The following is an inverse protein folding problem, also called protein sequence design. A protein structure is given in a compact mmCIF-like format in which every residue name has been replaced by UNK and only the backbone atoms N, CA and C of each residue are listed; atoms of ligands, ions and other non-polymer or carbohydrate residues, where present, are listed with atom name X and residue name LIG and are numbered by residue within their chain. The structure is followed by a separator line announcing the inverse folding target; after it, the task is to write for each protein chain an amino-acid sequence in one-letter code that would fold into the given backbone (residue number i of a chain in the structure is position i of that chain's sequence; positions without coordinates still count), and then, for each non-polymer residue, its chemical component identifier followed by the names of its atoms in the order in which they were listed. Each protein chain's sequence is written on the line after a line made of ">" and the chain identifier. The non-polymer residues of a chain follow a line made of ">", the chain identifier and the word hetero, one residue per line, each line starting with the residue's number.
data_IF_151138464102
#
_entry.id   IF_151138464102
#
_cell.length_a   1.000
_cell.length_b   1.000
_cell.length_c   1.000
_cell.angle_alpha   90.00
_cell.angle_beta   90.00
_cell.angle_gamma   90.00
#
_symmetry.space_group_name_H-M   'P 1'
#
loop_
_entity.id
_entity.type
_entity.pdbx_description
1 polymer ?
#
# COMPACT_ATOMS: atom_id res chain seq x y z
N UNK A 1 11.64 77.06 -35.69
CA UNK A 1 10.08 76.81 -35.43
C UNK A 1 9.64 76.46 -34.84
N UNK A 2 8.54 76.43 -33.75
CA UNK A 2 7.48 77.94 -33.40
C UNK A 2 6.10 77.27 -32.42
N UNK A 3 6.76 78.29 -31.15
CA UNK A 3 5.35 77.92 -30.33
C UNK A 3 4.05 77.26 -30.57
N UNK A 4 4.49 75.79 -29.00
CA UNK A 4 4.11 76.93 -27.31
C UNK A 4 2.71 77.05 -26.85
N UNK A 5 1.90 77.25 -26.12
CA UNK A 5 0.75 77.04 -25.44
C UNK A 5 -0.64 75.67 -25.34
N UNK A 6 -1.45 75.66 -24.65
CA UNK A 6 -1.07 76.15 -22.69
C UNK A 6 -2.46 76.64 -22.46
N UNK A 7 -2.59 76.33 -21.21
CA UNK A 7 -3.39 76.44 -20.30
C UNK A 7 -4.97 75.21 -20.54
N UNK A 8 -5.61 75.22 -18.92
CA UNK A 8 -6.44 76.26 -18.31
C UNK A 8 -6.68 75.35 -16.86
N UNK A 9 -6.79 76.59 -16.11
CA UNK A 9 -6.96 75.45 -14.18
C UNK A 9 -8.41 75.34 -13.99
N UNK A 10 -8.80 74.52 -12.97
CA UNK A 10 -9.57 74.63 -11.79
C UNK A 10 -11.43 74.54 -12.73
N UNK A 11 -12.59 74.63 -11.48
CA UNK A 11 -12.38 74.21 -9.98
C UNK A 11 -13.30 72.54 -10.08
N UNK A 12 -13.63 72.46 -9.29
CA UNK A 12 -14.74 72.74 -8.10
C UNK A 12 -14.86 71.17 -7.10
N UNK A 13 -14.96 71.55 -5.57
CA UNK A 13 -15.83 71.00 -4.59
C UNK A 13 -17.04 69.83 -4.93
N UNK A 14 -16.92 69.06 -3.71
CA UNK A 14 -17.83 68.60 -2.66
C UNK A 14 -18.73 67.27 -3.36
N UNK A 15 -19.57 66.17 -2.11
CA UNK A 15 -19.89 66.15 -0.99
C UNK A 15 -19.38 64.98 -0.47
N UNK A 16 -19.83 64.94 0.99
CA UNK A 16 -20.35 63.54 1.67
C UNK A 16 -21.15 62.85 1.71
N UNK A 17 -21.35 61.76 1.67
CA UNK A 17 -23.09 61.15 1.88
C UNK A 17 -22.49 60.00 2.76
N UNK A 18 -23.06 59.58 3.95
CA UNK A 18 -22.83 58.57 4.93
C UNK A 18 -24.04 57.66 5.20
N UNK A 19 -23.35 56.56 5.64
CA UNK A 19 -24.34 55.25 6.15
C UNK A 19 -23.02 54.01 6.40
N UNK A 20 -22.94 53.20 7.36
CA UNK A 20 -23.79 53.17 8.36
C UNK A 20 -23.97 51.17 8.34
N UNK A 21 -23.25 50.75 8.85
CA UNK A 21 -23.85 49.31 9.57
C UNK A 21 -24.35 48.43 8.74
N UNK A 22 -24.22 46.77 9.30
CA UNK A 22 -24.28 46.52 10.27
C UNK A 22 -23.50 44.79 10.00
N UNK A 23 -22.71 44.13 10.70
CA UNK A 23 -22.93 42.77 10.44
C UNK A 23 -22.58 41.50 9.42
N UNK A 24 -20.99 41.24 9.49
CA UNK A 24 -20.71 40.08 9.94
C UNK A 24 -21.35 38.95 9.63
N UNK A 25 -20.21 37.97 8.77
CA UNK A 25 -20.38 36.55 9.07
C UNK A 25 -18.88 35.66 9.59
N UNK A 26 -19.08 35.03 10.41
CA UNK A 26 -17.63 34.58 10.53
C UNK A 26 -17.42 32.97 10.11
N UNK A 27 -15.92 32.46 9.64
CA UNK A 27 -15.76 31.28 9.84
C UNK A 27 -14.50 31.21 10.82
N UNK A 28 -14.09 30.05 10.97
CA UNK A 28 -13.12 29.91 12.34
C UNK A 28 -11.73 29.35 12.05
N UNK A 29 -10.70 29.76 12.50
CA UNK A 29 -9.75 28.88 12.02
C UNK A 29 -9.35 27.64 12.91
N UNK A 30 -8.99 27.01 11.62
CA UNK A 30 -8.04 25.19 12.07
C UNK A 30 -6.94 25.06 10.95
N UNK A 31 -6.00 25.53 11.07
CA UNK A 31 -4.54 24.89 9.97
C UNK A 31 -3.79 24.36 10.78
N UNK A 32 -3.35 23.33 11.10
CA UNK A 32 -2.39 23.33 12.51
C UNK A 32 -0.87 23.46 11.62
N UNK A 33 0.02 23.50 12.43
CA UNK A 33 1.66 24.35 11.78
C UNK A 33 2.69 22.89 12.68
N UNK A 34 2.77 22.57 11.61
CA UNK A 34 4.22 21.93 11.28
C UNK A 34 4.70 21.88 10.11
N UNK A 35 5.35 22.65 9.40
CA UNK A 35 6.87 22.88 8.57
C UNK A 35 7.88 24.12 9.26
N UNK A 36 8.54 23.86 10.17
CA UNK A 36 10.00 24.13 10.10
C UNK A 36 10.79 24.33 11.58
N UNK A 37 11.74 22.84 11.20
CA UNK A 37 12.82 23.02 12.03
C UNK A 37 14.36 21.97 11.50
N UNK A 38 14.74 22.64 11.02
CA UNK A 38 16.38 21.97 10.35
C UNK A 38 17.14 22.38 11.60
N UNK A 39 18.33 20.93 12.03
CA UNK A 39 19.30 21.23 13.32
C UNK A 39 19.08 20.80 14.22
N UNK A 40 18.05 19.92 14.63
CA UNK A 40 18.24 19.32 16.00
C UNK A 40 17.59 18.14 15.77
N UNK A 41 17.88 17.07 17.00
CA UNK A 41 17.95 15.92 17.17
C UNK A 41 17.02 15.88 17.60
N UNK A 42 15.89 15.66 17.69
CA UNK A 42 14.05 15.29 18.77
C UNK A 42 14.33 14.32 18.75
N UNK A 43 14.24 14.07 20.49
CA UNK A 43 13.74 12.88 20.80
C UNK A 43 12.41 12.59 20.50
N UNK A 44 12.20 10.97 19.73
CA UNK A 44 10.72 10.91 19.44
C UNK A 44 9.93 10.32 20.96
N UNK A 45 8.83 11.07 20.93
CA UNK A 45 7.70 10.53 22.15
C UNK A 45 8.00 8.68 22.80
N UNK A 46 8.16 8.29 23.57
CA UNK A 46 8.35 6.63 23.96
C UNK A 46 7.28 6.20 23.34
N UNK A 47 6.00 6.83 23.93
CA UNK A 47 4.52 5.99 23.06
C UNK A 47 4.40 6.17 21.58
N UNK A 48 4.92 7.35 21.09
CA UNK A 48 4.77 7.50 19.24
C UNK A 48 5.90 6.54 18.83
N UNK A 49 7.15 6.10 19.28
CA UNK A 49 7.87 4.93 18.99
C UNK A 49 7.60 3.46 19.14
N UNK A 50 6.35 3.27 20.09
CA UNK A 50 5.90 2.07 20.72
C UNK A 50 4.57 1.89 19.59
N UNK A 51 4.30 2.93 18.93
CA UNK A 51 2.82 3.16 18.42
C UNK A 51 3.60 2.50 16.61
N UNK A 52 4.61 3.50 16.21
CA UNK A 52 5.09 2.93 14.73
C UNK A 52 5.97 1.55 14.62
N UNK A 53 6.59 0.90 15.95
CA UNK A 53 7.01 -0.27 15.96
C UNK A 53 5.32 -1.18 15.76
N UNK A 54 4.66 -1.12 16.73
CA UNK A 54 3.45 -1.93 16.82
C UNK A 54 2.62 -1.78 15.09
N UNK A 55 2.29 -0.93 14.07
CA UNK A 55 1.87 -0.67 13.15
C UNK A 55 3.20 -1.48 12.13
N UNK A 56 4.35 -1.43 12.23
CA UNK A 56 5.16 -1.43 11.21
C UNK A 56 5.02 -3.53 11.36
N UNK A 57 5.52 -4.02 12.35
CA UNK A 57 4.95 -5.63 13.08
C UNK A 57 3.61 -5.90 12.05
N UNK A 58 2.36 -5.05 12.67
CA UNK A 58 1.43 -4.92 12.25
C UNK A 58 0.91 -5.33 10.63
N UNK A 59 1.52 -4.48 10.19
CA UNK A 59 2.16 -4.82 8.82
C UNK A 59 2.36 -6.04 7.79
N UNK A 60 4.08 -6.67 8.44
CA UNK A 60 4.53 -7.31 7.90
C UNK A 60 3.59 -8.76 8.58
N UNK A 61 3.03 -8.90 9.57
CA UNK A 61 2.72 -10.26 10.61
C UNK A 61 0.82 -10.10 9.51
N UNK A 62 0.79 -9.05 9.53
CA UNK A 62 -1.10 -9.14 8.78
C UNK A 62 -0.78 -9.64 7.49
N UNK A 63 0.35 -8.95 6.47
CA UNK A 63 0.32 -9.42 4.79
C UNK A 63 0.24 -11.20 5.22
N UNK A 64 1.66 -11.70 6.09
CA UNK A 64 1.62 -13.07 6.18
C UNK A 64 0.25 -14.10 6.51
N UNK A 65 -0.11 -13.43 7.54
CA UNK A 65 -1.39 -13.79 8.12
C UNK A 65 -2.89 -14.11 7.05
N UNK A 66 -2.32 -13.28 6.15
CA UNK A 66 -3.49 -12.84 5.10
C UNK A 66 -3.01 -14.05 3.99
N UNK A 67 -1.79 -13.88 3.80
CA UNK A 67 -1.14 -14.96 2.41
C UNK A 67 -0.93 -16.43 3.46
N UNK A 68 -1.05 -16.62 4.44
CA UNK A 68 -1.15 -17.96 5.36
C UNK A 68 -2.51 -18.78 5.55
N UNK A 69 -3.50 -17.87 5.98
CA UNK A 69 -4.74 -18.15 5.90
C UNK A 69 -5.31 -18.46 4.42
N UNK A 70 -5.53 -17.55 3.58
CA UNK A 70 -5.91 -17.29 2.07
C UNK A 70 -5.00 -18.61 1.38
N UNK A 71 -3.77 -19.10 1.28
CA UNK A 71 -3.48 -20.16 0.49
C UNK A 71 -4.30 -21.38 0.54
N UNK A 72 -4.55 -22.04 1.13
CA UNK A 72 -5.73 -23.02 1.34
C UNK A 72 -7.07 -22.91 0.64
N UNK A 73 -7.29 -21.59 0.30
CA UNK A 73 -8.26 -21.14 -0.55
C UNK A 73 -7.99 -20.84 -2.02
N UNK A 74 -6.85 -21.23 -2.70
CA UNK A 74 -6.41 -20.81 -3.78
C UNK A 74 -7.44 -21.12 -5.14
N UNK A 75 -7.48 -20.53 -6.18
CA UNK A 75 -8.29 -20.29 -7.20
C UNK A 75 -9.63 -20.95 -7.14
N UNK A 76 -10.25 -20.92 -5.48
CA UNK A 76 -11.64 -21.18 -5.19
C UNK A 76 -12.64 -19.92 -5.72
N UNK A 77 -13.54 -20.65 -6.81
CA UNK A 77 -14.47 -19.17 -6.93
C UNK A 77 -15.50 -18.42 -5.92
N UNK A 78 -15.31 -19.06 -5.22
CA UNK A 78 -15.88 -18.25 -3.75
C UNK A 78 -15.20 -19.76 -2.35
N UNK A 79 -15.43 -18.83 -1.33
CA UNK A 79 -15.08 -19.44 -0.17
C UNK A 79 -16.32 -19.57 1.07
N UNK A 80 -16.42 -20.72 1.24
CA UNK A 80 -17.60 -20.99 2.10
C UNK A 80 -17.49 -20.55 3.73
N UNK A 81 -17.85 -19.68 4.33
CA UNK A 81 -17.44 -19.06 5.71
C UNK A 81 -17.26 -20.13 6.68
N UNK A 82 -18.08 -20.96 6.30
CA UNK A 82 -18.06 -21.98 7.90
C UNK A 82 -16.38 -22.69 7.08
N UNK A 83 -16.23 -22.87 5.85
CA UNK A 83 -14.84 -23.71 5.75
C UNK A 83 -13.59 -22.37 6.64
N UNK A 84 -13.66 -21.44 6.29
CA UNK A 84 -12.85 -20.42 6.32
C UNK A 84 -12.68 -20.52 8.22
N UNK A 85 -14.19 -20.72 8.38
CA UNK A 85 -13.86 -20.61 10.01
C UNK A 85 -13.23 -21.79 10.57
N UNK A 86 -13.34 -22.84 9.80
CA UNK A 86 -12.31 -23.99 10.17
C UNK A 86 -11.19 -24.52 9.88
N UNK A 87 -10.97 -23.78 9.51
CA UNK A 87 -9.05 -23.37 8.89
C UNK A 87 -8.51 -22.28 9.70
N UNK A 88 -9.27 -21.04 10.11
CA UNK A 88 -8.87 -20.86 11.08
C UNK A 88 -8.78 -21.11 12.63
N UNK A 89 -9.63 -22.85 12.85
CA UNK A 89 -9.09 -23.18 14.35
C UNK A 89 -8.64 -24.53 14.20
N UNK A 90 -8.25 -24.82 12.85
CA UNK A 90 -7.45 -25.88 13.12
C UNK A 90 -5.95 -25.77 13.69
N UNK A 91 -5.47 -26.49 14.48
CA UNK A 91 -3.94 -26.25 15.57
C UNK A 91 -2.77 -26.30 15.02
N UNK A 92 -2.94 -25.76 13.79
CA UNK A 92 -0.96 -26.65 12.77
C UNK A 92 -0.66 -25.36 12.35
N UNK A 93 0.20 -25.54 12.22
CA UNK A 93 1.53 -24.22 11.45
C UNK A 93 0.34 -23.09 10.55
N UNK A 94 0.27 -22.10 10.37
CA UNK A 94 0.21 -21.25 9.15
C UNK A 94 1.51 -21.14 8.22
N UNK A 95 1.46 -21.54 7.43
CA UNK A 95 2.68 -21.98 6.49
C UNK A 95 2.07 -20.67 5.14
N UNK A 96 3.36 -19.62 4.86
CA UNK A 96 3.58 -18.96 3.73
C UNK A 96 3.84 -18.93 2.64
N UNK A 97 3.58 -18.25 1.42
CA UNK A 97 4.15 -18.78 0.48
C UNK A 97 4.96 -17.86 -0.26
N UNK A 98 4.98 -17.60 -1.64
CA UNK A 98 5.91 -16.54 -2.00
C UNK A 98 4.99 -15.19 -2.14
N UNK A 99 4.39 -14.55 -1.77
CA UNK A 99 3.59 -13.36 -1.00
C UNK A 99 4.95 -13.06 -0.10
N UNK A 100 4.84 -13.75 1.03
CA UNK A 100 5.59 -13.29 2.33
C UNK A 100 7.09 -13.60 2.11
N UNK A 101 7.11 -14.67 1.60
CA UNK A 101 8.65 -14.85 1.18
C UNK A 101 9.33 -13.74 0.47
N UNK A 102 8.85 -13.18 -0.29
CA UNK A 102 9.35 -12.19 -1.39
C UNK A 102 8.59 -10.84 -0.59
N UNK A 103 7.91 -10.98 0.41
CA UNK A 103 8.06 -9.75 1.43
C UNK A 103 8.84 -9.19 2.51
N UNK A 104 9.60 -10.73 2.87
CA UNK A 104 10.31 -10.75 4.05
C UNK A 104 11.62 -10.10 3.08
N UNK A 105 12.33 -10.56 1.98
CA UNK A 105 13.07 -10.41 0.90
C UNK A 105 12.97 -8.68 0.62
N UNK A 106 11.98 -7.79 0.72
CA UNK A 106 12.18 -6.62 0.63
C UNK A 106 11.99 -6.02 1.66
N UNK A 107 11.60 -6.32 2.85
CA UNK A 107 11.99 -6.13 3.92
C UNK A 107 13.14 -5.80 4.82
N UNK A 108 13.64 -7.02 4.46
CA UNK A 108 15.10 -6.98 4.91
C UNK A 108 16.13 -5.92 4.15
N UNK A 109 16.25 -6.06 3.08
CA UNK A 109 16.76 -5.26 1.68
C UNK A 109 17.01 -3.49 2.32
N UNK A 110 15.43 -3.46 2.22
CA UNK A 110 15.05 -2.34 3.56
C UNK A 110 15.87 -1.62 4.43
N UNK A 111 15.76 -3.05 5.66
CA UNK A 111 16.26 -2.47 6.97
C UNK A 111 17.61 -2.33 7.04
N UNK A 112 18.38 -3.04 5.71
CA UNK A 112 19.60 -3.26 5.38
C UNK A 112 20.42 -1.97 5.25
N UNK A 113 19.33 -1.11 4.41
CA UNK A 113 20.05 -0.06 3.99
C UNK A 113 19.04 1.64 4.45
N UNK A 114 18.30 1.50 5.26
CA UNK A 114 17.67 2.05 6.27
C UNK A 114 18.58 3.69 6.83
N UNK A 115 18.14 4.51 6.40
CA UNK A 115 19.06 5.71 6.92
C UNK A 115 19.95 5.95 5.87
N UNK A 116 20.51 5.27 4.40
CA UNK A 116 21.44 5.54 3.61
C UNK A 116 21.36 6.47 2.66
N UNK A 117 21.90 6.76 1.71
CA UNK A 117 21.52 7.70 0.34
C UNK A 117 20.80 7.29 -0.94
N UNK A 118 20.61 5.60 -0.39
CA UNK A 118 19.55 5.35 -1.20
C UNK A 118 18.62 4.15 -0.66
N UNK A 119 17.46 3.52 -0.18
CA UNK A 119 16.89 2.98 0.66
C UNK A 119 16.87 1.24 -0.29
N UNK A 120 17.01 1.56 -1.70
CA UNK A 120 16.56 0.52 -2.58
C UNK A 120 17.71 0.75 -3.86
N UNK A 121 18.75 -0.74 -3.65
CA UNK A 121 19.43 -1.06 -5.12
C UNK A 121 18.61 -2.08 -5.55
N UNK A 122 18.32 -1.71 -6.71
CA UNK A 122 17.67 -2.86 -7.85
C UNK A 122 18.39 -3.96 -7.98
N UNK A 123 19.49 -3.91 -8.26
CA UNK A 123 20.30 -4.59 -8.44
C UNK A 123 20.84 -5.34 -7.52
N UNK A 124 21.18 -5.49 -6.33
CA UNK A 124 21.32 -6.35 -5.25
C UNK A 124 19.62 -7.10 -5.11
N UNK A 125 18.54 -6.25 -4.97
CA UNK A 125 17.02 -6.95 -4.33
C UNK A 125 16.78 -7.77 -5.72
N UNK A 126 17.65 -7.53 -7.00
CA UNK A 126 16.81 -8.63 -8.17
C UNK A 126 17.79 -9.86 -7.78
N UNK A 127 19.23 -9.88 -7.16
CA UNK A 127 19.52 -11.55 -6.68
C UNK A 127 18.94 -11.66 -5.75
N UNK A 128 18.47 -10.58 -4.39
CA UNK A 128 18.04 -11.70 -3.16
C UNK A 128 17.21 -12.17 -3.67
N UNK A 129 15.85 -11.46 -4.13
CA UNK A 129 14.81 -12.34 -5.18
C UNK A 129 14.99 -13.72 -5.67
N UNK A 130 16.07 -13.69 -6.34
CA UNK A 130 16.11 -14.78 -7.32
C UNK A 130 17.12 -16.11 -6.41
N UNK A 131 17.64 -15.80 -5.36
CA UNK A 131 18.74 -16.39 -4.45
C UNK A 131 17.45 -16.87 -3.21
N UNK A 132 16.97 -16.15 -2.69
CA UNK A 132 15.54 -16.81 -1.87
C UNK A 132 14.56 -17.62 -2.69
N UNK A 133 14.29 -17.63 -3.88
CA UNK A 133 13.80 -18.29 -4.90
C UNK A 133 14.28 -19.76 -5.10
N UNK A 134 15.51 -19.77 -4.98
CA UNK A 134 16.67 -20.88 -5.36
C UNK A 134 16.43 -21.99 -4.25
N UNK A 135 17.00 -21.07 -2.84
CA UNK A 135 16.49 -21.79 -1.52
C UNK A 135 15.24 -22.48 -1.22
N UNK A 136 14.13 -21.68 -1.57
CA UNK A 136 12.49 -22.08 -1.49
C UNK A 136 12.05 -22.57 -2.50
N UNK A 137 12.27 -22.66 -3.71
CA UNK A 137 11.41 -22.68 -4.82
C UNK A 137 10.10 -23.33 -4.44
N UNK A 138 9.79 -24.20 -3.89
CA UNK A 138 8.06 -25.03 -3.67
C UNK A 138 7.38 -23.95 -3.34
N UNK A 139 7.38 -22.86 -2.65
CA UNK A 139 6.83 -22.06 -1.69
C UNK A 139 4.90 -20.85 -2.84
N UNK A 140 5.54 -21.06 -4.13
CA UNK A 140 3.96 -20.64 -4.72
C UNK A 140 4.40 -20.12 -5.95
N UNK A 141 5.09 -19.54 -6.04
CA UNK A 141 5.99 -18.89 -7.23
C UNK A 141 5.13 -19.63 -8.97
N UNK A 142 4.26 -17.43 -8.92
CA UNK A 142 3.46 -17.77 -10.87
C UNK A 142 4.61 -18.06 -11.48
N UNK A 143 4.81 -18.59 -12.66
CA UNK A 143 5.68 -19.56 -13.21
C UNK A 143 6.56 -18.77 -14.25
N UNK A 144 5.84 -17.37 -14.26
CA UNK A 144 7.04 -16.54 -15.08
C UNK A 144 8.26 -15.72 -13.98
N UNK A 145 7.84 -15.52 -12.87
CA UNK A 145 8.88 -15.04 -11.88
C UNK A 145 10.05 -16.28 -11.36
N UNK A 146 9.25 -17.92 -11.41
CA UNK A 146 10.80 -18.84 -11.46
C UNK A 146 11.39 -18.77 -12.66
N UNK A 147 10.75 -18.24 -14.20
CA UNK A 147 11.84 -18.42 -14.76
C UNK A 147 12.54 -16.96 -15.29
N UNK A 148 12.11 -15.87 -14.32
CA UNK A 148 13.26 -14.55 -14.15
C UNK A 148 14.06 -15.01 -13.17
N UNK A 149 13.85 -15.49 -12.11
CA UNK A 149 14.44 -15.85 -11.07
C UNK A 149 15.51 -16.69 -11.85
N UNK A 150 15.61 -17.89 -12.01
CA UNK A 150 15.90 -18.94 -12.73
C UNK A 150 17.16 -18.15 -13.61
N UNK A 151 16.80 -17.81 -14.23
CA UNK A 151 17.53 -16.61 -15.40
C UNK A 151 18.64 -15.76 -14.74
N UNK A 152 18.25 -15.24 -13.85
CA UNK A 152 18.76 -14.55 -13.10
C UNK A 152 20.42 -15.12 -12.55
N UNK A 153 19.68 -15.94 -11.64
CA UNK A 153 20.54 -17.23 -11.24
C UNK A 153 21.51 -17.52 -12.46
N UNK A 154 21.28 -17.65 -12.98
CA UNK A 154 22.71 -17.57 -14.01
C UNK A 154 23.64 -16.84 -14.88
N UNK A 155 23.20 -15.32 -14.22
CA UNK A 155 24.00 -14.04 -14.50
C UNK A 155 23.21 -13.16 -15.30
N UNK A 156 22.29 -13.67 -16.16
CA UNK A 156 21.46 -12.51 -16.28
C UNK A 156 21.13 -11.68 -15.99
N UNK A 157 21.37 -9.94 -16.42
CA UNK A 157 20.03 -8.87 -16.05
C UNK A 157 18.66 -9.11 -16.17
N UNK A 158 18.56 -8.72 -15.10
CA UNK A 158 17.40 -8.61 -14.67
C UNK A 158 16.24 -7.94 -15.94
N UNK A 159 16.86 -6.53 -16.13
CA UNK A 159 16.22 -5.60 -16.97
C UNK A 159 15.92 -6.50 -18.05
N UNK A 160 16.96 -7.13 -18.61
CA UNK A 160 16.81 -7.72 -19.66
C UNK A 160 15.73 -8.63 -19.96
N UNK A 161 15.54 -9.78 -18.73
CA UNK A 161 15.13 -10.81 -18.29
C UNK A 161 13.33 -10.67 -18.15
N UNK A 162 12.98 -9.07 -17.04
CA UNK A 162 11.77 -9.00 -16.55
C UNK A 162 11.55 -8.11 -17.47
N UNK A 163 12.34 -8.06 -18.50
CA UNK A 163 11.43 -7.00 -19.97
C UNK A 163 10.81 -7.85 -20.92
N UNK A 164 11.72 -8.75 -21.01
CA UNK A 164 11.38 -10.09 -21.97
C UNK A 164 10.37 -10.64 -22.18
N UNK A 165 9.71 -11.07 -20.80
CA UNK A 165 8.90 -11.39 -20.34
C UNK A 165 7.18 -11.12 -20.78
N UNK A 166 7.12 -12.31 -21.04
CA UNK A 166 4.87 -11.98 -22.29
C UNK A 166 5.50 -11.37 -23.60
N UNK A 167 6.44 -11.42 -24.12
CA UNK A 167 6.69 -11.19 -25.57
C UNK A 167 7.45 -9.85 -25.51
N UNK A 168 8.09 -9.50 -24.41
CA UNK A 168 8.36 -7.72 -24.55
C UNK A 168 7.83 -6.84 -24.13
N UNK A 169 6.68 -7.26 -23.03
CA UNK A 169 5.43 -6.77 -22.21
C UNK A 169 5.91 -6.86 -21.07
N UNK A 170 6.63 -7.51 -20.24
CA UNK A 170 6.99 -7.92 -18.70
C UNK A 170 5.42 -8.65 -18.30
N UNK A 171 5.12 -8.31 -16.96
CA UNK A 171 4.27 -9.34 -16.34
C UNK A 171 3.35 -8.12 -15.22
N UNK A 172 2.22 -8.57 -15.77
CA UNK A 172 0.95 -7.39 -15.30
C UNK A 172 0.18 -7.98 -13.71
N UNK A 173 1.09 -9.67 -13.73
CA UNK A 173 0.31 -9.72 -12.59
C UNK A 173 0.81 -8.97 -11.09
N UNK A 174 -0.23 -9.74 -9.75
CA UNK A 174 0.54 -8.98 -8.91
C UNK A 174 0.97 -9.46 -8.06
N UNK A 175 2.06 -9.93 -8.39
CA UNK A 175 3.40 -10.63 -7.48
C UNK A 175 4.28 -9.95 -7.27
N UNK A 176 4.07 -7.83 -7.62
CA UNK A 176 4.73 -6.87 -7.82
C UNK A 176 4.28 -6.19 -6.39
N UNK A 177 2.68 -6.34 -6.45
CA UNK A 177 2.12 -5.27 -5.65
C UNK A 177 2.11 -6.37 -3.96
N UNK A 178 2.13 -7.93 -4.12
CA UNK A 178 1.63 -8.75 -3.04
C UNK A 178 2.80 -8.22 -1.88
N UNK A 179 4.56 -8.56 -2.47
CA UNK A 179 5.44 -8.08 -1.32
C UNK A 179 5.49 -6.71 -0.87
N UNK A 180 4.97 -4.82 -2.18
CA UNK A 180 5.35 -4.33 -1.75
C UNK A 180 5.16 -3.55 -0.63
N UNK A 181 4.19 -3.62 0.28
CA UNK A 181 4.02 -2.99 1.37
C UNK A 181 5.41 -2.68 2.41
N UNK A 182 6.33 -3.39 2.32
CA UNK A 182 7.22 -2.91 3.65
C UNK A 182 7.92 -1.22 2.89
N UNK A 183 7.80 -0.85 1.51
CA UNK A 183 8.14 0.33 1.32
C UNK A 183 7.57 1.73 2.14
N UNK A 184 6.46 1.51 2.35
CA UNK A 184 5.61 2.55 3.32
C UNK A 184 6.23 2.23 4.88
N UNK A 185 7.40 1.59 5.08
CA UNK A 185 7.80 1.93 6.33
C UNK A 185 9.71 3.01 6.00
N UNK A 186 9.11 3.02 5.31
CA UNK A 186 10.90 3.79 4.47
C UNK A 186 10.70 4.42 3.50
N UNK A 187 9.01 5.50 3.60
CA UNK A 187 8.84 6.21 2.20
C UNK A 187 9.12 7.78 3.10
N UNK A 188 9.84 8.69 2.63
CA UNK A 188 9.57 10.16 3.26
C UNK A 188 8.00 10.80 2.84
N UNK A 189 7.30 10.30 1.75
CA UNK A 189 6.08 11.03 1.35
C UNK A 189 5.32 10.00 0.30
N UNK A 190 3.82 10.22 0.35
CA UNK A 190 3.55 9.26 -0.27
C UNK A 190 3.65 9.37 -2.09
N UNK A 191 4.07 9.92 -2.56
CA UNK A 191 5.08 10.40 -3.93
C UNK A 191 6.21 9.35 -3.80
N UNK A 192 7.11 9.18 -2.87
CA UNK A 192 8.42 8.57 -2.65
C UNK A 192 7.75 7.08 -2.54
N UNK A 193 6.73 6.77 -1.61
CA UNK A 193 6.23 5.08 -2.05
C UNK A 193 5.87 4.81 -3.26
N UNK A 194 5.08 5.75 -3.54
CA UNK A 194 4.88 5.69 -5.34
C UNK A 194 6.02 5.22 -5.87
N UNK A 195 7.41 6.21 -5.76
CA UNK A 195 8.51 5.95 -6.43
C UNK A 195 9.18 4.49 -5.86
N UNK A 196 9.45 4.33 -4.67
CA UNK A 196 10.25 3.01 -4.32
C UNK A 196 9.57 1.75 -4.44
N UNK A 197 7.56 1.76 -4.82
CA UNK A 197 7.03 0.52 -4.90
C UNK A 197 7.06 0.26 -6.54
N UNK A 198 7.18 1.17 -7.45
CA UNK A 198 7.18 0.60 -8.89
C UNK A 198 8.64 0.75 -8.96
N UNK A 199 9.72 0.93 -8.49
CA UNK A 199 11.38 0.65 -8.56
C UNK A 199 11.74 -0.76 -8.03
N UNK A 200 10.55 -1.37 -6.91
CA UNK A 200 10.73 -2.64 -6.34
C UNK A 200 9.86 -3.26 -7.94
N UNK A 201 8.90 -3.14 -8.23
CA UNK A 201 8.01 -3.80 -9.45
C UNK A 201 8.82 -4.35 -10.13
N UNK A 202 9.15 -3.61 -10.99
CA UNK A 202 9.98 -3.70 -12.59
C UNK A 202 11.13 -4.82 -12.36
N UNK A 203 11.47 -5.10 -11.24
CA UNK A 203 12.61 -6.55 -10.98
C UNK A 203 11.96 -7.55 -11.85
N UNK A 204 10.96 -7.82 -11.64
CA UNK A 204 9.48 -8.88 -11.78
C UNK A 204 8.95 -8.43 -13.43
N UNK A 205 8.13 -6.92 -13.09
CA UNK A 205 6.34 -6.59 -13.23
C UNK A 205 6.87 -5.81 -14.13
N UNK A 206 7.59 -5.30 -14.83
CA UNK A 206 8.19 -4.35 -16.17
C UNK A 206 6.74 -4.21 -17.17
N UNK A 207 5.54 -4.54 -16.69
CA UNK A 207 4.16 -4.07 -17.41
C UNK A 207 4.13 -3.01 -16.84
N UNK A 208 3.73 -1.86 -17.36
CA UNK A 208 2.64 -0.32 -17.03
C UNK A 208 1.54 -0.90 -15.78
N UNK A 209 0.66 -1.50 -15.80
CA UNK A 209 -0.13 -2.31 -15.12
C UNK A 209 0.37 -2.93 -13.75
N UNK A 210 1.48 -3.96 -13.62
CA UNK A 210 2.53 -4.49 -12.75
C UNK A 210 3.08 -3.09 -12.06
N UNK A 211 3.77 -2.75 -12.19
CA UNK A 211 4.19 -1.15 -11.97
C UNK A 211 3.00 -0.07 -10.64
N UNK A 212 2.07 -0.35 -11.67
CA UNK A 212 0.87 0.77 -10.96
C UNK A 212 0.50 0.03 -9.75
N UNK A 213 0.04 -1.21 -9.62
CA UNK A 213 -0.58 -1.79 -8.61
C UNK A 213 -0.03 -2.35 -7.72
N UNK A 214 1.34 -2.05 -7.91
CA UNK A 214 2.12 -2.16 -6.95
C UNK A 214 2.31 -0.81 -5.86
N UNK A 215 2.30 0.65 -7.10
CA UNK A 215 2.48 1.77 -6.55
C UNK A 215 1.59 2.07 -6.12
N UNK A 216 -0.37 1.41 -6.41
CA UNK A 216 -1.28 1.62 -5.29
C UNK A 216 -1.20 0.78 -3.83
N UNK A 217 -0.95 -0.31 -3.45
CA UNK A 217 -0.51 -1.16 -2.73
C UNK A 217 0.53 -0.50 -1.66
N UNK A 218 1.63 0.14 -2.09
CA UNK A 218 2.94 1.01 -1.45
C UNK A 218 1.87 2.36 -0.85
N UNK A 219 1.40 3.16 -1.95
CA UNK A 219 0.05 4.09 -1.12
C UNK A 219 -0.71 4.22 -0.61
N UNK A 220 -1.33 3.09 -0.55
CA UNK A 220 -2.39 2.17 0.12
C UNK A 220 -1.70 2.03 1.53
N UNK A 221 -0.94 1.70 1.76
CA UNK A 221 -0.18 1.02 3.23
C UNK A 221 0.46 2.28 3.76
N UNK A 222 1.14 3.40 3.05
CA UNK A 222 1.35 4.06 3.75
C UNK A 222 0.58 5.23 4.27
N UNK A 223 -1.05 5.02 3.59
CA UNK A 223 -1.70 5.85 3.49
C UNK A 223 -2.46 5.29 4.88
N UNK A 224 -2.82 4.10 5.20
CA UNK A 224 -3.21 2.89 6.09
C UNK A 224 -1.84 3.55 7.53
N UNK A 225 -0.98 3.52 7.47
CA UNK A 225 0.43 4.03 8.53
C UNK A 225 0.01 5.41 8.88
N UNK A 226 -0.38 6.40 8.31
CA UNK A 226 -0.67 7.41 8.73
C UNK A 226 -2.18 7.97 8.57
N UNK A 227 -2.97 7.14 9.47
CA UNK A 227 -4.14 7.11 9.94
C UNK A 227 -4.54 6.67 11.22
N UNK A 228 -5.62 6.58 11.79
CA UNK A 228 -5.78 5.92 12.82
C UNK A 228 -6.89 5.52 13.22
N UNK A 229 -6.80 4.31 13.90
CA UNK A 229 -8.26 3.71 14.19
C UNK A 229 -9.30 3.81 14.64
N UNK A 230 -10.36 4.24 14.63
CA UNK A 230 -11.78 4.79 14.98
C UNK A 230 -12.05 5.64 14.31
N UNK A 231 -10.71 6.81 13.46
CA UNK A 231 -11.11 7.56 12.85
C UNK A 231 -11.56 7.28 11.21
N UNK A 232 -12.53 7.31 10.47
CA UNK A 232 -13.27 7.58 9.13
C UNK A 232 -12.42 7.89 8.40
N UNK A 233 -12.45 6.30 7.43
CA UNK A 233 -11.13 6.63 6.01
C UNK A 233 -12.34 7.45 5.16
N UNK A 234 -12.07 8.79 4.78
CA UNK A 234 -12.79 9.46 3.38
C UNK A 234 -12.16 8.58 1.87
N UNK A 235 -13.08 8.16 1.12
CA UNK A 235 -12.63 7.08 0.05
C UNK A 235 -12.16 8.30 -1.03
N UNK A 236 -12.93 9.98 -0.49
CA UNK A 236 -13.07 10.48 -1.93
C UNK A 236 -11.59 11.11 -1.67
N UNK A 237 -11.00 11.69 -0.75
CA UNK A 237 -9.47 12.23 -0.07
C UNK A 237 -8.67 10.75 -0.45
N UNK A 238 -8.90 9.92 -0.38
CA UNK A 238 -7.99 8.74 -0.24
C UNK A 238 -7.12 8.80 -1.90
N UNK A 239 -8.80 8.58 -2.67
CA UNK A 239 -8.86 8.87 -3.66
C UNK A 239 -7.83 10.16 -4.75
N UNK A 240 -8.30 11.62 -4.26
CA UNK A 240 -7.46 12.10 -4.48
C UNK A 240 -5.82 12.67 -4.31
N UNK A 241 -5.47 12.00 -3.15
CA UNK A 241 -4.16 11.94 -2.40
C UNK A 241 -3.06 11.00 -3.29
N UNK A 242 -4.18 9.45 -3.71
CA UNK A 242 -3.52 8.95 -5.09
C UNK A 242 -3.16 9.74 -5.98
N UNK A 243 -4.19 10.43 -6.49
CA UNK A 243 -4.19 10.71 -7.69
C UNK A 243 -2.77 12.11 -7.57
N UNK A 244 -2.64 12.83 -6.63
CA UNK A 244 -1.32 13.46 -6.26
C UNK A 244 -0.07 12.72 -5.96
N UNK A 245 -0.19 11.54 -5.37
CA UNK A 245 1.30 10.28 -6.21
C UNK A 245 1.07 9.79 -7.32
N UNK A 246 0.55 10.19 -8.07
CA UNK A 246 0.73 9.99 -9.57
C UNK A 246 -0.04 8.98 -9.95
N UNK A 247 -0.97 8.18 -9.56
CA UNK A 247 -1.45 6.65 -9.70
C UNK A 247 -2.74 6.67 -11.00
N UNK A 248 -2.52 6.11 -11.97
CA UNK A 248 -3.29 6.67 -12.91
C UNK A 248 -4.99 6.20 -12.79
N UNK A 249 -5.36 7.21 -13.75
CA UNK A 249 -6.76 7.50 -13.95
C UNK A 249 -7.53 5.96 -13.77
N UNK A 250 -7.14 5.57 -14.53
CA UNK A 250 -7.92 3.69 -14.79
C UNK A 250 -8.21 2.74 -13.37
N UNK A 251 -6.98 2.87 -12.55
CA UNK A 251 -6.77 2.60 -11.48
C UNK A 251 -7.75 3.46 -10.48
N UNK A 252 -7.77 4.80 -10.60
CA UNK A 252 -8.40 5.53 -9.84
C UNK A 252 -9.93 5.37 -10.24
N UNK A 253 -10.33 4.89 -11.31
CA UNK A 253 -12.10 4.33 -11.78
C UNK A 253 -12.42 3.05 -10.89
N UNK A 254 -11.18 2.17 -10.18
CA UNK A 254 -11.57 1.71 -9.54
C UNK A 254 -12.05 1.67 -7.95
N UNK A 255 -11.32 3.13 -7.31
CA UNK A 255 -11.69 3.43 -6.04
C UNK A 255 -13.16 4.33 -6.39
N UNK A 256 -13.40 4.59 -7.67
CA UNK A 256 -14.61 4.99 -7.70
C UNK A 256 -15.95 3.71 -7.40
N UNK A 257 -15.66 2.89 -8.20
CA UNK A 257 -16.64 1.62 -7.69
C UNK A 257 -16.50 1.09 -5.84
N UNK A 258 -15.29 1.19 -5.74
CA UNK A 258 -15.38 1.09 -4.03
C UNK A 258 -15.83 2.25 -3.50
N UNK A 259 -16.19 3.24 -3.97
CA UNK A 259 -17.10 4.47 -3.09
C UNK A 259 -18.44 4.43 -2.89
N UNK A 260 -18.90 3.54 -3.81
CA UNK A 260 -20.34 2.93 -3.95
C UNK A 260 -20.40 1.91 -3.03
N UNK A 261 -19.59 1.31 -2.13
CA UNK A 261 -19.53 0.02 -1.20
C UNK A 261 -20.40 0.15 0.39
N UNK A 262 -21.43 -0.19 0.43
CA UNK A 262 -21.95 -0.05 1.88
C UNK A 262 -20.98 -1.45 2.76
N UNK A 263 -20.74 -1.06 4.53
CA UNK A 263 -20.46 -2.48 5.05
C UNK A 263 -21.77 -3.62 5.19
N UNK A 264 -22.74 -3.83 3.92
CA UNK A 264 -23.30 -4.80 3.86
C UNK A 264 -22.89 -5.61 2.48
N UNK A 265 -21.68 -5.06 1.59
CA UNK A 265 -21.46 -5.18 0.22
C UNK A 265 -20.77 -6.51 0.63
N UNK A 266 -21.19 -7.80 -0.17
CA UNK A 266 -20.84 -9.44 -0.04
C UNK A 266 -19.74 -9.02 -0.93
N UNK A 267 -18.81 -9.90 -0.67
CA UNK A 267 -17.27 -10.42 -1.09
C UNK A 267 -17.47 -10.86 -2.79
N UNK A 268 -18.23 -11.99 -2.81
CA UNK A 268 -18.30 -12.14 -4.29
C UNK A 268 -19.24 -10.87 -5.03
N UNK A 269 -19.66 -9.99 -4.93
CA UNK A 269 -20.24 -9.05 -5.47
C UNK A 269 -19.15 -7.71 -5.55
N UNK A 270 -18.67 -7.71 -4.96
CA UNK A 270 -17.23 -6.81 -5.12
C UNK A 270 -16.51 -7.18 -6.29
N UNK A 271 -16.10 -8.49 -5.89
CA UNK A 271 -15.08 -9.53 -6.80
C UNK A 271 -15.76 -9.66 -8.26
N UNK A 272 -16.89 -9.84 -8.82
CA UNK A 272 -17.37 -9.67 -10.11
C UNK A 272 -17.21 -8.01 -10.48
N UNK A 273 -16.77 -6.77 -9.81
CA UNK A 273 -16.86 -5.26 -10.43
C UNK A 273 -15.16 -5.22 -10.01
N UNK A 274 -14.44 -5.77 -9.23
CA UNK A 274 -13.51 -5.09 -9.44
C UNK A 274 -12.51 -6.44 -9.94
N UNK A 275 -12.74 -7.27 -9.73
CA UNK A 275 -12.22 -8.57 -10.45
C UNK A 275 -11.75 -9.52 -8.63
N UNK A 276 -11.02 -10.50 -9.20
CA UNK A 276 -10.52 -11.56 -8.62
C UNK A 276 -9.35 -12.62 -8.10
N UNK A 277 -8.14 -12.09 -9.44
CA UNK A 277 -7.71 -12.60 -10.06
C UNK A 277 -5.99 -12.27 -10.38
N UNK A 278 -5.27 -13.08 -10.45
CA UNK A 278 -3.58 -12.94 -9.96
C UNK A 278 -3.26 -11.48 -11.05
N UNK A 279 -3.71 -11.02 -11.66
CA UNK A 279 -3.50 -9.82 -12.57
C UNK A 279 -3.65 -8.53 -11.53
N UNK A 280 -2.89 -7.59 -11.35
CA UNK A 280 -2.75 -6.39 -9.92
C UNK A 280 -3.82 -6.07 -10.12
N UNK A 281 -4.59 -5.38 -11.25
CA UNK A 281 -5.63 -4.76 -11.96
C UNK A 281 -7.25 -5.58 -11.49
N UNK A 282 -6.86 -6.12 -11.32
CA UNK A 282 -8.27 -8.13 -10.32
C UNK A 282 -8.02 -7.76 -9.23
N UNK A 283 -6.77 -7.99 -8.67
CA UNK A 283 -6.01 -8.21 -7.20
C UNK A 283 -6.25 -7.00 -5.88
N UNK A 284 -5.38 -6.18 -6.32
CA UNK A 284 -5.23 -4.69 -5.36
C UNK A 284 -6.33 -4.11 -5.32
N UNK A 285 -7.24 -3.75 -6.19
CA UNK A 285 -8.59 -2.89 -5.67
C UNK A 285 -9.52 -4.15 -5.02
N UNK A 286 -9.51 -5.14 -4.97
CA UNK A 286 -9.98 -5.72 -4.15
C UNK A 286 -9.44 -5.86 -2.71
N UNK A 287 -8.37 -6.31 -2.31
CA UNK A 287 -7.48 -6.01 -1.39
C UNK A 287 -7.85 -4.67 -0.70
N UNK A 288 -7.98 -3.45 -1.48
CA UNK A 288 -8.27 -2.23 -0.66
C UNK A 288 -9.30 -2.18 -0.33
N UNK A 289 -10.54 -2.56 -1.41
CA UNK A 289 -11.84 -3.11 -0.84
C UNK A 289 -12.30 -3.65 0.27
N UNK A 290 -11.79 -4.64 0.33
CA UNK A 290 -11.54 -5.32 1.62
C UNK A 290 -11.04 -4.24 3.41
N UNK A 291 -10.35 -3.61 2.97
CA UNK A 291 -9.92 -2.99 3.89
C UNK A 291 -10.67 -1.60 4.16
N UNK A 292 -11.31 -0.84 3.09
CA UNK A 292 -11.70 0.23 2.87
C UNK A 292 -13.29 -0.31 3.53
N UNK A 293 -13.50 -1.50 3.59
CA UNK A 293 -14.96 -2.00 3.86
C UNK A 293 -14.90 -1.66 5.52
N UNK A 294 -13.83 -2.45 6.43
CA UNK A 294 -13.64 -3.13 7.37
C UNK A 294 -12.24 -2.72 8.25
N UNK A 295 -11.93 -1.42 8.11
CA UNK A 295 -10.85 -0.86 8.57
C UNK A 295 -10.33 -0.99 9.76
N UNK A 296 -11.01 -1.01 10.59
CA UNK A 296 -10.61 -1.50 12.41
C UNK A 296 -10.76 -2.23 12.85
N UNK A 297 -11.10 -3.52 11.95
CA UNK A 297 -11.41 -4.99 11.76
C UNK A 297 -10.18 -5.93 11.25
N UNK A 298 -8.69 -5.96 11.61
CA UNK A 298 -8.08 -6.87 10.69
C UNK A 298 -8.58 -8.28 10.38
N UNK A 299 -9.26 -8.79 11.51
CA UNK A 299 -10.00 -9.83 10.92
C UNK A 299 -10.71 -9.66 10.02
N UNK A 300 -11.90 -9.13 10.12
CA UNK A 300 -12.94 -9.45 9.05
C UNK A 300 -12.38 -8.46 7.60
N UNK A 301 -11.08 -7.79 7.53
CA UNK A 301 -10.27 -7.52 6.67
C UNK A 301 -10.29 -8.67 5.84
N UNK A 302 -8.97 -9.52 6.35
CA UNK A 302 -8.56 -11.02 5.81
C UNK A 302 -9.72 -11.79 5.45
N UNK A 303 -10.90 -12.25 6.33
CA UNK A 303 -11.60 -12.70 5.86
C UNK A 303 -13.11 -12.53 4.89
N UNK A 304 -13.07 -11.49 4.60
CA UNK A 304 -13.74 -10.16 3.43
C UNK A 304 -12.55 -10.67 2.41
N UNK A 305 -11.64 -10.73 2.10
CA UNK A 305 -10.38 -10.91 1.26
C UNK A 305 -10.77 -12.33 1.21
N UNK A 306 -10.50 -13.35 1.76
CA UNK A 306 -10.72 -14.36 1.16
C UNK A 306 -11.96 -15.07 0.89
N UNK A 307 -12.81 -14.14 1.42
CA UNK A 307 -14.50 -14.73 0.77
C UNK A 307 -14.25 -14.29 -0.58
N UNK A 308 -13.79 -13.32 -1.25
CA UNK A 308 -13.70 -12.80 -2.65
C UNK A 308 -13.55 -13.83 -3.17
N UNK A 309 -12.62 -15.25 -3.13
CA UNK A 309 -12.65 -15.97 -3.56
C UNK A 309 -11.62 -15.64 -4.66
N UNK A 310 -10.96 -16.31 -6.14
CA UNK A 310 -10.14 -16.68 -6.82
C UNK A 310 -8.44 -16.71 -5.89
N UNK A 311 -7.53 -15.25 -6.15
CA UNK A 311 -6.18 -15.57 -5.88
C UNK A 311 -6.50 -14.92 -4.28
N UNK A 312 -6.89 -16.03 -3.40
CA UNK A 312 -7.42 -15.74 -2.19
C UNK A 312 -5.98 -15.68 -1.12
N UNK A 313 -4.77 -15.76 -1.18
CA UNK A 313 -3.73 -15.40 -0.49
C UNK A 313 -3.56 -13.94 -1.12
N UNK A 314 -2.73 -13.83 -2.28
CA UNK A 314 -2.54 -12.19 -2.59
C UNK A 314 -2.98 -11.25 -1.86
N UNK A 315 -4.14 -11.45 -1.97
CA UNK A 315 -5.53 -10.45 -1.75
C UNK A 315 -5.85 -10.37 -0.56
N UNK A 316 -5.70 -11.26 0.39
CA UNK A 316 -5.70 -11.28 1.66
C UNK A 316 -4.26 -10.57 2.36
N UNK A 317 -2.72 -11.38 1.96
CA UNK A 317 -1.93 -10.34 2.18
C UNK A 317 -2.24 -9.18 2.24
N UNK A 318 -2.59 -8.58 0.78
CA UNK A 318 -2.50 -7.21 0.55
C UNK A 318 -3.46 -6.60 1.42
N UNK A 319 -4.49 -7.06 1.59
CA UNK A 319 -5.90 -6.52 2.67
C UNK A 319 -5.44 -6.43 3.94
N UNK A 320 -4.41 -7.63 4.71
CA UNK A 320 -3.87 -7.55 5.69
C UNK A 320 -2.82 -6.48 6.37
N UNK A 321 -2.06 -6.42 5.49
CA UNK A 321 -0.67 -5.85 5.30
C UNK A 321 -1.40 -3.89 5.65
N UNK A 322 -2.39 -3.66 5.39
CA UNK A 322 -3.00 -2.19 5.40
C UNK A 322 -3.81 -2.20 6.49
N UNK A 323 -4.70 -2.88 7.00
CA UNK A 323 -5.46 -3.29 8.29
C UNK A 323 -4.93 -3.70 9.34
N UNK A 324 -3.00 -4.50 9.32
CA UNK A 324 -2.69 -4.15 9.99
C UNK A 324 -1.23 -2.95 10.47
N UNK A 325 -0.90 -2.43 8.94
CA UNK A 325 -0.25 -0.87 9.10
C UNK A 325 -1.27 0.27 10.04
N UNK A 326 -2.68 0.29 9.60
CA UNK A 326 -3.60 0.93 10.92
C UNK A 326 -3.79 0.55 11.74
N UNK A 327 -3.97 -0.65 12.33
CA UNK A 327 -4.51 -1.23 13.97
C UNK A 327 -3.36 -1.62 14.40
N UNK A 328 -2.07 -2.28 14.25
CA UNK A 328 -0.91 -2.56 15.06
C UNK A 328 -1.47 -4.18 14.72
N UNK A 329 0.18 -4.92 15.51
CA UNK A 329 -0.02 -6.26 15.47
C UNK A 329 -1.34 -7.47 16.72
N UNK A 330 -1.22 -6.09 17.80
CA UNK A 330 -2.17 -6.68 18.96
C UNK A 330 -3.78 -6.31 18.65
N UNK A 331 -3.73 -6.43 17.21
CA UNK A 331 -5.19 -5.66 16.78
C UNK A 331 -5.43 -7.11 16.17
N UNK A 332 -4.58 -8.18 15.75
CA UNK A 332 -4.84 -9.89 15.16
C UNK A 332 -5.23 -10.68 16.38
N UNK A 333 -5.91 -11.75 16.02
CA UNK A 333 -5.68 -13.03 17.09
C UNK A 333 -4.95 -13.27 17.33
N UNK A 334 -4.57 -13.76 18.19
CA UNK A 334 -3.32 -14.14 19.09
C UNK A 334 -2.86 -15.50 18.27
N UNK A 335 -3.82 -16.42 18.43
CA UNK A 335 -3.91 -17.58 17.56
C UNK A 335 -3.36 -17.65 15.97
N UNK A 336 -3.87 -16.57 15.58
CA UNK A 336 -3.35 -16.69 14.30
C UNK A 336 -1.61 -16.27 13.96
N UNK A 337 -1.28 -15.02 14.46
CA UNK A 337 0.05 -14.79 15.36
C UNK A 337 0.85 -15.77 15.77
N UNK A 338 0.48 -16.60 16.93
CA UNK A 338 1.26 -17.94 17.36
C UNK A 338 1.18 -18.95 16.03
N UNK A 339 0.93 -18.82 15.26
CA UNK A 339 1.16 -20.33 14.54
C UNK A 339 1.43 -19.63 12.93
N UNK A 340 1.70 -18.14 12.81
CA UNK A 340 2.60 -18.32 11.52
C UNK A 340 3.78 -18.73 11.67
N UNK A 341 4.51 -19.33 10.32
CA UNK A 341 5.78 -19.44 10.35
C UNK A 341 6.49 -18.57 10.28
N UNK A 342 7.48 -18.41 10.57
CA UNK A 342 8.53 -17.06 11.08
C UNK A 342 7.81 -15.53 11.19
N UNK A 343 6.99 -15.95 12.25
CA UNK A 343 6.47 -14.69 12.91
C UNK A 343 7.49 -13.62 14.13
N UNK A 344 8.61 -14.79 14.18
CA UNK A 344 9.50 -13.57 15.09
C UNK A 344 10.61 -13.03 13.83
N UNK A 345 11.09 -13.71 13.05
CA UNK A 345 11.81 -13.06 11.83
C UNK A 345 10.77 -11.81 11.37
N UNK A 346 9.49 -11.66 11.02
CA UNK A 346 8.39 -11.24 10.46
C UNK A 346 8.92 -9.71 11.58
N UNK A 347 8.92 -10.23 12.75
CA UNK A 347 9.32 -9.34 13.89
C UNK A 347 10.17 -8.18 14.09
N UNK A 348 11.32 -8.86 14.18
CA UNK A 348 12.60 -8.41 14.04
C UNK A 348 12.66 -7.69 13.14
N UNK A 349 12.38 -7.80 11.47
CA UNK A 349 12.35 -7.11 10.20
C UNK A 349 11.41 -5.84 10.47
N UNK A 350 10.04 -5.92 11.06
CA UNK A 350 9.67 -4.84 11.50
C UNK A 350 10.09 -3.83 12.62
N UNK A 351 10.87 -4.91 13.66
CA UNK A 351 11.61 -3.24 14.38
C UNK A 351 12.91 -2.51 14.01
N UNK A 352 13.36 -3.18 12.47
CA UNK A 352 14.60 -2.66 11.96
C UNK A 352 13.94 -1.51 11.18
N UNK A 353 12.70 -1.69 10.74
CA UNK A 353 12.19 -0.65 9.85
C UNK A 353 11.09 0.11 10.80
N UNK A 354 11.28 0.64 11.92
CA UNK A 354 10.28 1.18 12.78
C UNK A 354 10.79 2.57 13.02
#
# INVERSE_FOLDING_TARGET
>A
MVHTSGARCWPSRLSKVSGAQAAACSAPAFVFRIIAERSGVRSVSSDVAVDSRERARGLLLGAAVGDALGAPFEGAVRVDERLLASAENVTGQLSYTDDTALTLVLAEHLAERRGGEDALDPDALAREFADAWAAEPWRGYGSAAQEIFRLICTGMDWRTVASASFGGQGSFGNGAAMRVAPVALVADDLADAARLARRSAVLTHAHADGEAGAALQGCAAYLALHSSPGEPLDRAAIREELRGAGIEEHWLAKLDIIAEFDPETEPERAAQLLGHGVAALESVPTALAAFLINPDSPAEVIRWAIRAGGDTDTIACMAGALAGARNGADAFPDSWIQRLEHADLLTECADRLA
#
